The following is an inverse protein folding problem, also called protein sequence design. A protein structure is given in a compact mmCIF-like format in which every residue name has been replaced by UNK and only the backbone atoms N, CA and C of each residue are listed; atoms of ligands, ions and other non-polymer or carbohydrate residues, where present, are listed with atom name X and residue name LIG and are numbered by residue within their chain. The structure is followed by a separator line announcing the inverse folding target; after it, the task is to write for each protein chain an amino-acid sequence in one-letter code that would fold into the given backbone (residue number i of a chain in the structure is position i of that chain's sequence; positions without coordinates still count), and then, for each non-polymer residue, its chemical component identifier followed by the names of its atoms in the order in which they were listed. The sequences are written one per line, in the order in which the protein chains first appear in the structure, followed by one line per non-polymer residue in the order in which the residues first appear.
data_IF_314677134133
#
_entry.id   IF_314677134133
#
_cell.length_a   1.000
_cell.length_b   1.000
_cell.length_c   1.000
_cell.angle_alpha   90.00
_cell.angle_beta   90.00
_cell.angle_gamma   90.00
#
_symmetry.space_group_name_H-M   'P 1'
#
loop_
_entity.id
_entity.type
_entity.pdbx_description
1 polymer ?
#
# COMPACT_ATOMS: atom_id res chain seq x y z
N UNK A 1 -10.92 14.88 6.97
CA UNK A 1 -12.05 13.73 7.09
C UNK A 1 -13.49 14.00 6.69
N UNK A 2 -14.35 13.41 5.93
CA UNK A 2 -15.61 13.98 5.64
C UNK A 2 -16.90 14.42 7.60
N UNK A 3 -16.55 13.62 8.54
CA UNK A 3 -17.03 14.41 9.49
C UNK A 3 -15.85 15.44 10.37
N UNK A 4 -14.73 15.91 9.47
CA UNK A 4 -14.00 16.36 10.49
C UNK A 4 -13.25 17.82 10.09
N UNK A 5 -13.13 18.97 10.07
CA UNK A 5 -12.58 19.98 9.44
C UNK A 5 -10.99 19.66 9.72
N UNK A 6 -10.12 20.80 8.48
CA UNK A 6 -8.97 21.30 8.79
C UNK A 6 -8.58 21.68 10.09
N UNK A 7 -7.81 21.51 11.23
CA UNK A 7 -6.82 22.01 12.43
C UNK A 7 -8.28 21.85 13.28
N UNK A 8 -9.57 21.22 13.06
CA UNK A 8 -10.93 21.15 13.72
C UNK A 8 -10.38 20.25 15.43
N UNK A 9 -10.38 21.04 16.04
CA UNK A 9 -10.43 20.11 18.26
C UNK A 9 -11.48 19.78 17.58
N UNK A 10 -12.01 18.08 18.00
CA UNK A 10 -12.92 17.82 18.70
C UNK A 10 -12.67 16.82 19.06
N UNK A 11 -14.00 16.44 20.36
CA UNK A 11 -13.42 15.33 20.66
C UNK A 11 -13.88 13.64 20.33
N UNK A 12 -13.33 12.86 20.62
CA UNK A 12 -13.50 11.78 19.71
C UNK A 12 -15.02 10.72 19.77
N UNK A 13 -15.57 11.06 20.97
CA UNK A 13 -16.91 10.96 21.45
C UNK A 13 -18.09 11.88 19.78
N UNK A 14 -17.68 13.08 19.63
CA UNK A 14 -18.36 13.86 18.81
C UNK A 14 -17.81 13.20 17.48
N UNK A 15 -16.72 13.10 17.02
CA UNK A 15 -16.70 12.16 15.84
C UNK A 15 -17.36 10.82 15.44
N UNK A 16 -17.29 10.27 16.47
CA UNK A 16 -17.93 8.49 16.27
C UNK A 16 -19.31 9.34 16.10
N UNK A 17 -20.13 10.13 16.93
CA UNK A 17 -21.82 10.96 16.62
C UNK A 17 -21.89 11.23 15.44
N UNK A 18 -21.04 12.14 14.83
CA UNK A 18 -21.09 12.53 13.65
C UNK A 18 -21.16 10.90 12.36
N UNK A 19 -20.02 10.60 12.66
CA UNK A 19 -19.57 9.47 11.85
C UNK A 19 -21.42 8.75 11.40
N UNK A 20 -21.95 8.42 12.72
CA UNK A 20 -22.74 7.34 12.69
C UNK A 20 -24.44 8.08 12.04
N UNK A 21 -24.97 9.48 12.44
CA UNK A 21 -25.64 10.18 12.25
C UNK A 21 -25.96 11.33 11.30
N UNK A 22 -24.48 11.75 11.36
CA UNK A 22 -24.38 12.82 10.11
C UNK A 22 -24.12 12.81 8.87
N UNK A 23 -24.50 12.95 7.36
CA UNK A 23 -24.57 13.40 6.29
C UNK A 23 -23.28 13.89 6.29
N UNK A 24 -22.71 13.46 4.92
CA UNK A 24 -21.50 14.11 4.49
C UNK A 24 -21.55 15.16 3.97
N UNK A 25 -21.28 16.67 3.92
CA UNK A 25 -21.11 17.61 3.81
C UNK A 25 -19.66 17.93 2.38
N UNK A 26 -20.17 18.58 1.20
CA UNK A 26 -19.57 18.65 0.26
C UNK A 26 -19.18 20.39 0.17
N UNK A 27 -18.81 21.05 0.64
CA UNK A 27 -18.98 22.21 0.66
C UNK A 27 -17.58 22.51 -0.36
N UNK A 28 -16.42 21.78 -0.89
CA UNK A 28 -16.11 22.50 -1.99
C UNK A 28 -16.29 22.48 -3.03
N UNK A 29 -16.24 23.20 -4.12
CA UNK A 29 -17.34 23.69 -6.00
C UNK A 29 -16.69 22.44 -6.44
N UNK A 30 -15.56 21.44 -6.81
CA UNK A 30 -14.82 20.64 -7.16
C UNK A 30 -15.58 19.17 -7.02
N UNK A 31 -16.56 18.91 -6.36
CA UNK A 31 -17.37 17.75 -6.33
C UNK A 31 -18.31 17.80 -6.97
N UNK A 32 -18.10 17.41 -8.91
CA UNK A 32 -19.17 17.27 -9.53
C UNK A 32 -20.04 16.11 -8.88
N UNK A 33 -21.79 16.01 -10.06
CA UNK A 33 -22.43 15.31 -9.77
C UNK A 33 -22.13 14.03 -9.14
N UNK A 34 -21.46 13.09 -10.13
CA UNK A 34 -21.60 11.74 -10.20
C UNK A 34 -20.17 11.20 -9.27
N UNK A 35 -19.84 12.52 -8.78
CA UNK A 35 -18.41 12.68 -7.21
C UNK A 35 -19.20 12.82 -6.30
N UNK A 36 -20.27 13.35 -5.96
CA UNK A 36 -20.69 13.59 -4.61
C UNK A 36 -22.09 12.20 -4.55
N UNK A 37 -22.36 11.72 -5.73
CA UNK A 37 -23.77 10.56 -5.94
C UNK A 37 -22.34 8.94 -5.19
N UNK A 38 -21.46 9.22 -5.66
CA UNK A 38 -20.90 8.23 -5.28
C UNK A 38 -20.27 7.79 -4.13
N UNK A 39 -19.97 8.92 -3.29
CA UNK A 39 -19.23 9.57 -2.10
C UNK A 39 -20.42 9.10 -1.28
N UNK A 40 -22.11 9.29 -1.76
CA UNK A 40 -22.68 9.31 -0.52
C UNK A 40 -23.37 7.71 -0.48
N UNK A 41 -23.32 7.09 -1.92
CA UNK A 41 -23.59 5.55 -2.07
C UNK A 41 -22.48 5.00 -1.16
N UNK A 42 -21.12 5.42 -0.65
CA UNK A 42 -20.28 4.48 -0.05
C UNK A 42 -20.36 4.89 1.13
N UNK A 43 -20.83 5.94 1.65
CA UNK A 43 -21.34 6.45 2.89
C UNK A 43 -22.28 6.08 3.91
N UNK A 44 -23.19 5.57 3.05
CA UNK A 44 -24.40 4.94 3.54
C UNK A 44 -24.16 4.24 4.90
N UNK A 45 -24.99 4.81 5.75
CA UNK A 45 -24.71 4.03 7.48
C UNK A 45 -25.03 2.92 6.87
N UNK A 46 -26.05 2.17 6.53
CA UNK A 46 -26.71 0.60 6.46
C UNK A 46 -25.59 0.24 5.60
N UNK A 47 -25.21 -0.73 6.15
CA UNK A 47 -24.54 -1.44 5.17
C UNK A 47 -24.59 -2.91 3.97
N UNK A 48 -26.06 -2.71 4.49
CA UNK A 48 -26.76 -3.17 3.06
C UNK A 48 -26.81 -2.64 2.26
N UNK A 49 -27.40 -1.27 2.43
CA UNK A 49 -27.27 0.02 1.10
C UNK A 49 -25.93 0.17 0.54
N UNK A 50 -25.07 -0.28 1.18
CA UNK A 50 -24.07 0.22 0.94
C UNK A 50 -23.05 -0.23 -0.45
N UNK A 51 -22.75 0.79 -1.25
CA UNK A 51 -22.10 -0.01 -2.63
C UNK A 51 -21.23 -0.48 -2.89
N UNK A 52 -20.74 -1.53 -3.35
CA UNK A 52 -19.43 -2.72 -3.09
C UNK A 52 -20.25 -4.09 -2.63
N UNK A 53 -21.34 -3.77 -1.45
CA UNK A 53 -21.78 -5.04 -0.29
C UNK A 53 -22.69 -6.28 -1.81
N UNK A 54 -23.31 -5.24 -2.31
CA UNK A 54 -24.43 -6.60 -3.42
C UNK A 54 -24.09 -6.17 -4.65
N UNK A 55 -23.65 -4.42 -4.96
CA UNK A 55 -23.64 -3.88 -6.25
C UNK A 55 -21.89 -3.72 -6.73
N UNK A 56 -21.74 -4.28 -7.76
CA UNK A 56 -20.24 -3.49 -8.63
C UNK A 56 -20.17 -2.39 -8.36
N UNK A 57 -19.56 -1.70 -7.84
CA UNK A 57 -18.80 0.00 -7.75
C UNK A 57 -18.60 -0.05 -9.06
N UNK A 58 -17.71 -0.04 -9.81
CA UNK A 58 -17.23 -0.28 -10.95
C UNK A 58 -17.96 0.36 -12.34
N UNK A 59 -19.41 -0.39 -11.93
CA UNK A 59 -20.33 0.28 -13.05
C UNK A 59 -20.90 2.00 -12.84
N UNK A 60 -21.19 2.33 -11.72
CA UNK A 60 -20.66 3.40 -11.60
C UNK A 60 -20.56 4.48 -12.60
N UNK A 61 -21.31 5.56 -12.57
CA UNK A 61 -20.90 7.00 -13.82
C UNK A 61 -19.95 7.31 -13.49
N UNK A 62 -19.11 7.73 -11.98
CA UNK A 62 -18.04 8.04 -11.78
C UNK A 62 -16.61 7.36 -12.64
N UNK A 63 -16.92 5.54 -12.94
CA UNK A 63 -15.78 5.27 -13.40
C UNK A 63 -16.09 4.84 -14.86
N UNK A 64 -17.05 6.03 -15.38
CA UNK A 64 -17.45 5.90 -17.24
C UNK A 64 -16.34 5.97 -18.17
N UNK A 65 -15.19 6.66 -17.80
CA UNK A 65 -13.97 7.00 -18.70
C UNK A 65 -12.96 6.49 -18.09
N UNK A 66 -13.17 5.37 -17.38
CA UNK A 66 -12.05 4.44 -17.19
C UNK A 66 -12.33 2.98 -18.07
N UNK A 67 -11.35 2.49 -18.54
CA UNK A 67 -11.21 1.22 -19.10
C UNK A 67 -10.89 0.55 -17.95
N UNK A 68 -11.79 -0.50 -16.97
CA UNK A 68 -11.51 -1.61 -15.81
C UNK A 68 -10.30 -2.49 -16.73
N UNK A 69 -10.38 -2.99 -17.34
CA UNK A 69 -9.81 -4.26 -17.95
C UNK A 69 -8.39 -3.99 -18.16
N UNK A 70 -8.32 -2.68 -19.07
CA UNK A 70 -6.99 -1.98 -19.38
C UNK A 70 -6.37 -1.27 -18.01
N UNK A 71 -6.92 -0.87 -16.87
CA UNK A 71 -6.96 -0.16 -15.80
C UNK A 71 -5.89 -1.37 -14.85
N UNK A 72 -6.45 -2.91 -15.00
CA UNK A 72 -5.97 -4.00 -14.00
C UNK A 72 -4.93 -4.74 -15.03
N UNK A 73 -4.77 -4.57 -16.18
CA UNK A 73 -3.69 -4.96 -17.10
C UNK A 73 -2.00 -4.24 -16.80
N UNK A 74 -2.66 -2.78 -16.31
CA UNK A 74 -1.39 -2.00 -16.30
C UNK A 74 -1.32 -1.23 -17.50
N UNK A 75 -2.20 -1.07 -18.62
CA UNK A 75 -2.27 -0.51 -19.92
C UNK A 75 -2.81 0.91 -20.24
N UNK A 76 -2.80 1.48 -18.73
CA UNK A 76 -3.65 2.55 -18.41
C UNK A 76 -2.46 3.68 -18.06
N UNK A 77 -1.84 4.73 -18.43
CA UNK A 77 -0.79 5.59 -17.93
C UNK A 77 -1.47 6.26 -16.82
N UNK A 78 -0.53 6.60 -15.38
CA UNK A 78 -1.16 7.40 -14.13
C UNK A 78 -1.54 8.64 -14.90
N UNK A 79 -2.35 9.18 -14.19
CA UNK A 79 -2.06 11.00 -14.56
C UNK A 79 -1.59 11.43 -13.72
N UNK A 80 -0.67 11.17 -13.00
CA UNK A 80 0.71 12.15 -12.68
C UNK A 80 1.76 10.67 -11.84
N UNK A 81 2.74 11.46 -12.23
CA UNK A 81 4.23 10.10 -12.01
C UNK A 81 5.12 11.19 -11.49
N UNK A 82 5.59 10.48 -10.35
CA UNK A 82 6.44 10.69 -9.07
C UNK A 82 7.69 11.29 -9.63
N UNK A 83 7.95 12.49 -9.44
CA UNK A 83 9.96 12.61 -9.60
C UNK A 83 10.80 11.53 -9.01
N UNK A 84 11.49 11.10 -10.25
CA UNK A 84 12.61 10.30 -8.60
C UNK A 84 13.69 11.01 -7.99
N UNK A 85 13.91 11.46 -8.09
CA UNK A 85 14.78 12.58 -7.49
C UNK A 85 14.30 13.27 -5.89
N UNK A 86 12.97 13.23 -5.95
CA UNK A 86 11.74 13.73 -4.91
C UNK A 86 11.75 12.63 -3.86
N UNK A 87 12.03 13.06 -2.49
CA UNK A 87 11.28 12.23 -1.49
C UNK A 87 10.29 12.94 -1.01
N UNK A 88 8.91 11.76 -1.07
CA UNK A 88 7.90 12.05 -1.11
C UNK A 88 7.00 11.75 0.74
N UNK A 89 7.94 12.35 2.02
CA UNK A 89 8.02 12.13 3.51
C UNK A 89 8.39 13.23 4.15
N UNK A 90 7.93 12.80 5.17
CA UNK A 90 8.51 14.51 6.19
C UNK A 90 10.15 14.31 6.09
N UNK A 91 10.33 15.25 6.45
CA UNK A 91 11.34 15.39 6.97
C UNK A 91 11.77 14.48 8.20
N UNK A 92 12.97 13.93 8.46
CA UNK A 92 13.03 13.13 9.67
C UNK A 92 13.41 13.88 10.90
N UNK A 93 13.80 15.60 11.01
CA UNK A 93 13.32 16.39 11.75
C UNK A 93 12.31 16.75 12.52
N UNK A 94 11.12 16.73 11.58
CA UNK A 94 9.77 16.74 11.80
C UNK A 94 8.86 15.58 12.72
N UNK A 95 10.19 14.12 12.74
CA UNK A 95 9.18 13.07 13.13
C UNK A 95 9.62 12.79 14.89
N UNK A 96 8.63 12.94 15.55
CA UNK A 96 8.81 12.89 16.61
C UNK A 96 9.63 11.45 17.28
N UNK A 97 10.69 11.89 17.90
CA UNK A 97 11.19 10.71 19.08
C UNK A 97 9.99 10.35 19.67
N UNK A 98 9.88 8.93 19.69
CA UNK A 98 9.84 8.59 21.08
C UNK A 98 10.82 8.18 21.89
N UNK A 99 10.53 7.89 23.15
CA UNK A 99 11.29 7.63 24.43
C UNK A 99 11.60 5.93 24.20
N UNK A 100 13.06 5.68 24.35
CA UNK A 100 12.84 4.66 24.38
C UNK A 100 12.67 3.57 25.58
N UNK A 101 12.02 2.12 25.38
CA UNK A 101 11.51 1.97 26.56
C UNK A 101 12.56 1.22 26.99
N UNK A 102 12.71 1.25 28.39
CA UNK A 102 13.20 0.22 29.24
C UNK A 102 13.22 -0.49 30.09
N UNK A 103 13.87 -1.86 29.99
CA UNK A 103 13.33 -2.73 31.23
C UNK A 103 12.46 -3.41 30.58
N UNK A 104 12.22 -4.09 29.14
CA UNK A 104 11.88 -4.81 28.96
C UNK A 104 12.60 -5.77 29.12
N UNK A 105 12.51 -7.42 29.11
CA UNK A 105 12.81 -8.47 29.23
C UNK A 105 11.99 -9.50 28.47
N UNK A 106 12.77 -10.12 27.51
CA UNK A 106 11.60 -11.32 26.46
C UNK A 106 11.71 -12.37 27.07
N UNK A 107 10.42 -13.21 27.46
CA UNK A 107 10.30 -14.34 27.75
C UNK A 107 9.73 -15.46 26.74
N UNK A 108 9.46 -16.42 26.64
CA UNK A 108 9.80 -18.00 25.85
C UNK A 108 8.56 -17.43 24.67
N UNK A 109 7.72 -16.99 24.98
CA UNK A 109 6.51 -16.78 24.55
C UNK A 109 6.63 -15.78 23.41
N UNK A 110 7.20 -14.34 23.71
CA UNK A 110 7.92 -13.25 22.53
C UNK A 110 9.00 -14.37 21.61
N UNK A 111 10.25 -14.63 22.13
CA UNK A 111 10.70 -15.74 21.34
C UNK A 111 9.89 -16.52 20.21
N UNK A 112 9.00 -17.36 20.48
CA UNK A 112 8.09 -18.10 19.91
C UNK A 112 7.22 -17.43 19.03
N UNK A 113 6.95 -16.37 19.32
CA UNK A 113 6.24 -15.50 18.58
C UNK A 113 7.35 -14.33 16.98
N UNK A 114 8.36 -14.13 17.74
CA UNK A 114 9.40 -13.91 16.35
C UNK A 114 9.97 -15.15 15.85
N UNK A 115 9.84 -16.26 16.05
CA UNK A 115 10.31 -17.32 15.24
C UNK A 115 8.73 -17.65 14.22
N UNK A 116 7.90 -17.54 14.62
CA UNK A 116 6.39 -17.42 13.48
C UNK A 116 6.46 -16.53 13.30
N UNK A 117 6.67 -15.43 12.92
CA UNK A 117 6.80 -14.19 12.38
C UNK A 117 7.75 -14.37 11.20
N UNK A 118 9.03 -14.72 11.46
CA UNK A 118 10.18 -14.54 10.49
C UNK A 118 10.21 -16.27 9.57
N UNK A 119 8.68 -15.60 8.78
CA UNK A 119 8.77 -16.77 7.60
C UNK A 119 9.59 -16.92 6.71
N UNK A 120 10.24 -15.81 6.56
CA UNK A 120 11.43 -15.75 5.18
C UNK A 120 10.87 -15.29 4.25
N UNK A 121 11.45 -15.75 3.43
CA UNK A 121 11.15 -15.17 1.86
C UNK A 121 9.82 -16.00 1.44
N UNK A 122 8.58 -14.48 0.49
CA UNK A 122 7.46 -15.37 0.21
C UNK A 122 7.74 -15.39 -1.43
N UNK A 123 7.07 -17.03 -1.36
CA UNK A 123 7.23 -17.36 -2.85
C UNK A 123 7.38 -16.40 -3.93
N UNK A 124 5.76 -16.29 -4.00
CA UNK A 124 5.92 -15.46 -5.21
C UNK A 124 6.48 -14.40 -5.38
N UNK A 125 6.25 -13.49 -5.03
CA UNK A 125 7.56 -11.62 -4.87
C UNK A 125 9.02 -12.44 -4.95
N UNK A 126 9.63 -13.56 -4.36
CA UNK A 126 10.70 -13.58 -4.31
C UNK A 126 11.04 -14.15 -5.80
N UNK A 127 10.21 -15.29 -6.61
CA UNK A 127 10.48 -15.46 -7.88
C UNK A 127 10.17 -14.83 -8.75
N UNK A 128 9.17 -13.61 -8.56
CA UNK A 128 9.26 -12.50 -9.46
C UNK A 128 10.36 -11.74 -9.60
N UNK A 129 11.16 -11.31 -8.10
CA UNK A 129 12.43 -10.57 -8.16
C UNK A 129 13.58 -11.65 -9.01
N UNK A 130 13.64 -12.79 -8.68
CA UNK A 130 14.37 -13.63 -9.78
C UNK A 130 14.27 -13.58 -10.49
N UNK A 131 13.11 -13.66 -11.44
CA UNK A 131 13.09 -13.20 -12.64
C UNK A 131 13.17 -11.73 -13.25
N UNK A 132 12.89 -10.53 -12.74
CA UNK A 132 13.46 -9.25 -12.75
C UNK A 132 14.73 -8.76 -12.98
N UNK A 133 15.11 -9.31 -12.04
CA UNK A 133 16.96 -9.10 -11.57
C UNK A 133 17.50 -9.63 -12.78
N UNK A 134 16.69 -10.82 -13.57
CA UNK A 134 17.51 -11.88 -14.67
C UNK A 134 18.51 -12.67 -14.07
N UNK A 135 18.39 -13.09 -12.95
CA UNK A 135 18.93 -14.09 -12.11
C UNK A 135 18.77 -15.36 -12.61
N UNK A 136 17.13 -15.74 -12.70
CA UNK A 136 16.76 -16.45 -13.00
C UNK A 136 17.32 -17.06 -14.55
N UNK A 137 17.61 -16.20 -15.60
CA UNK A 137 17.79 -17.20 -16.97
C UNK A 137 19.25 -17.05 -16.87
N UNK A 138 20.17 -16.44 -15.42
CA UNK A 138 21.81 -16.55 -15.58
C UNK A 138 21.58 -17.82 -14.79
N UNK A 139 21.46 -17.93 -13.77
CA UNK A 139 21.34 -19.70 -12.88
C UNK A 139 20.31 -21.14 -13.65
N UNK A 140 19.76 -20.71 -14.73
CA UNK A 140 18.70 -21.30 -14.74
C UNK A 140 19.35 -21.93 -16.75
N UNK A 141 20.56 -21.23 -17.13
CA UNK A 141 21.05 -21.65 -17.95
C UNK A 141 21.95 -22.99 -18.26
N UNK A 142 21.36 -24.30 -18.73
CA UNK A 142 22.21 -25.53 -18.83
C UNK A 142 23.59 -25.35 -19.35
N UNK A 143 24.16 -24.54 -20.06
CA UNK A 143 25.19 -24.05 -20.57
C UNK A 143 26.03 -23.54 -19.23
N UNK A 144 25.84 -23.29 -18.41
CA UNK A 144 26.29 -22.22 -17.52
C UNK A 144 27.73 -23.41 -16.87
N UNK A 145 28.56 -22.91 -17.13
CA UNK A 145 30.13 -22.85 -16.38
C UNK A 145 29.48 -22.77 -14.80
N UNK A 146 30.05 -23.56 -14.00
CA UNK A 146 29.91 -23.65 -12.41
C UNK A 146 30.99 -22.53 -12.20
N UNK A 147 30.74 -21.42 -11.61
CA UNK A 147 31.84 -21.00 -11.31
C UNK A 147 32.54 -21.38 -10.20
N UNK A 148 33.79 -21.63 -10.51
CA UNK A 148 34.80 -22.01 -9.90
C UNK A 148 35.24 -21.05 -8.51
N UNK A 149 35.58 -21.24 -7.40
CA UNK A 149 36.32 -20.01 -6.37
C UNK A 149 37.37 -19.43 -6.88
N UNK A 150 37.99 -19.57 -8.73
CA UNK A 150 39.19 -18.62 -9.05
C UNK A 150 39.09 -18.27 -9.86
N UNK A 151 37.36 -17.13 -10.46
CA UNK A 151 37.23 -16.12 -11.29
C UNK A 151 36.97 -15.55 -10.88
N UNK A 152 38.31 -14.45 -10.58
CA UNK A 152 38.63 -13.25 -9.98
C UNK A 152 37.51 -11.99 -11.13
N UNK A 153 36.21 -12.40 -11.95
CA UNK A 153 35.79 -11.77 -12.57
C UNK A 153 34.90 -10.51 -11.61
N UNK A 154 35.10 -9.37 -11.87
CA UNK A 154 34.12 -8.68 -10.68
C UNK A 154 32.68 -8.83 -11.23
N UNK A 155 32.08 -9.48 -11.03
CA UNK A 155 31.01 -9.96 -11.49
C UNK A 155 30.00 -9.52 -9.59
N UNK A 156 29.52 -8.58 -9.78
CA UNK A 156 28.78 -7.48 -8.57
C UNK A 156 27.37 -8.55 -8.34
N UNK A 157 27.73 -9.54 -7.49
CA UNK A 157 26.33 -9.85 -7.01
C UNK A 157 25.36 -8.74 -7.07
N UNK A 158 24.36 -9.68 -8.16
CA UNK A 158 23.20 -9.02 -7.52
C UNK A 158 22.22 -9.32 -6.64
N UNK A 159 22.17 -10.46 -6.16
CA UNK A 159 21.86 -11.01 -4.73
C UNK A 159 21.75 -9.63 -3.66
N UNK A 160 20.37 -9.51 -3.98
CA UNK A 160 19.75 -8.44 -2.66
C UNK A 160 20.13 -8.94 -1.61
N UNK A 161 21.46 -9.00 -1.06
CA UNK A 161 21.38 -10.11 0.63
C UNK A 161 20.35 -9.58 1.70
N UNK A 162 18.99 -10.22 1.91
CA UNK A 162 18.15 -9.99 2.81
C UNK A 162 18.66 -10.74 4.30
N UNK A 163 18.73 -9.65 4.70
CA UNK A 163 19.56 -9.83 6.72
C UNK A 163 18.32 -10.73 7.45
#
# INVERSE_FOLDING_TARGET
MPFRDHKEKVTKEEIVRRTLEDECKFEHKKFDAPSKDIINLFLKKNVEDRLGCKDDPRKHEFFKSISIPRLEAGLIAPPWVPKPNVVYAKDTGDIRDFSEVKGVEFDANDEKFFKEFSTGAVPIPWQQEMIDSGLFDELNDPNRKKGGVDDDDEQKSKSCTLL
#
